data_IF_044706905387
#
_entry.id   IF_044706905387
#
_cell.length_a   1.000
_cell.length_b   1.000
_cell.length_c   1.000
_cell.angle_alpha   90.00
_cell.angle_beta   90.00
_cell.angle_gamma   90.00
#
_symmetry.space_group_name_H-M   'P 1'
#
loop_
_entity.id
_entity.type
_entity.pdbx_description
1 polymer ?
#
# COMPACT_ATOMS: atom_id res chain seq x y z
N UNK A 1 -39.83 20.00 -31.97
CA UNK A 1 -39.20 19.05 -32.01
C UNK A 1 -37.90 19.73 -31.61
N UNK A 2 -37.49 19.69 -30.78
CA UNK A 2 -35.80 20.58 -30.32
C UNK A 2 -35.24 19.68 -30.78
N UNK A 3 -34.25 20.03 -32.43
CA UNK A 3 -33.06 18.85 -33.02
C UNK A 3 -32.11 19.06 -31.40
N UNK A 4 -31.67 17.75 -31.19
CA UNK A 4 -30.39 17.85 -31.08
C UNK A 4 -29.23 18.76 -31.25
N UNK A 5 -28.63 19.65 -30.14
CA UNK A 5 -27.40 20.61 -30.41
C UNK A 5 -26.16 19.61 -30.55
N UNK A 6 -25.88 19.16 -31.45
CA UNK A 6 -24.38 18.22 -31.98
C UNK A 6 -23.52 18.70 -31.22
N UNK A 7 -23.49 20.55 -31.72
CA UNK A 7 -22.13 21.59 -30.64
C UNK A 7 -22.03 21.30 -29.44
N UNK A 8 -23.21 21.34 -29.20
CA UNK A 8 -23.24 21.19 -27.03
C UNK A 8 -23.16 19.78 -26.53
N UNK A 9 -23.06 18.77 -27.33
CA UNK A 9 -22.97 17.64 -26.90
C UNK A 9 -21.42 17.42 -26.88
N UNK A 10 -20.76 17.74 -28.39
CA UNK A 10 -19.31 17.68 -28.50
C UNK A 10 -18.80 18.01 -27.45
N UNK A 11 -19.25 20.01 -27.06
CA UNK A 11 -18.31 21.10 -26.37
C UNK A 11 -18.55 19.85 -24.63
N UNK A 12 -19.64 19.32 -24.40
CA UNK A 12 -19.70 18.72 -22.75
C UNK A 12 -18.49 17.30 -23.12
N UNK A 13 -18.59 16.97 -24.54
CA UNK A 13 -17.69 15.42 -24.22
C UNK A 13 -16.35 16.24 -23.94
N UNK A 14 -15.48 17.13 -24.64
CA UNK A 14 -14.65 17.36 -24.70
C UNK A 14 -14.15 17.64 -23.31
N UNK A 15 -15.06 18.38 -22.45
CA UNK A 15 -14.57 19.36 -21.42
C UNK A 15 -14.90 18.13 -20.37
N UNK A 16 -15.19 17.19 -20.50
CA UNK A 16 -15.29 16.07 -19.72
C UNK A 16 -14.33 15.22 -19.82
N UNK A 17 -13.56 14.89 -21.32
CA UNK A 17 -11.75 14.59 -21.87
C UNK A 17 -11.15 15.18 -21.03
N UNK A 18 -11.35 16.68 -21.21
CA UNK A 18 -10.01 17.59 -20.34
C UNK A 18 -10.49 17.81 -18.72
N UNK A 19 -10.91 16.82 -18.04
CA UNK A 19 -11.04 16.76 -16.79
C UNK A 19 -10.21 15.72 -16.44
N UNK A 20 -10.26 15.03 -16.97
CA UNK A 20 -9.54 13.48 -16.78
C UNK A 20 -8.00 13.42 -17.75
N UNK A 21 -8.29 14.20 -18.53
CA UNK A 21 -6.38 14.13 -19.47
C UNK A 21 -5.49 14.75 -18.60
N UNK A 22 -5.29 15.05 -17.51
CA UNK A 22 -4.05 16.07 -17.03
C UNK A 22 -4.42 15.56 -15.88
N UNK A 23 -5.69 14.32 -15.08
CA UNK A 23 -5.42 14.23 -13.59
C UNK A 23 -5.14 12.74 -13.65
N UNK A 24 -4.47 12.45 -12.34
CA UNK A 24 -4.13 10.68 -11.84
C UNK A 24 -4.77 10.82 -10.26
N UNK A 25 -4.92 9.57 -10.01
CA UNK A 25 -5.29 8.77 -9.13
C UNK A 25 -3.82 8.28 -8.58
N UNK A 26 -3.70 8.53 -7.31
CA UNK A 26 -2.21 7.02 -7.09
C UNK A 26 -2.47 6.30 -5.89
N UNK A 27 -2.59 5.17 -5.68
CA UNK A 27 -2.51 4.78 -4.30
C UNK A 27 -1.38 3.84 -3.96
N UNK A 28 -0.95 4.11 -2.59
CA UNK A 28 -0.12 3.50 -1.81
C UNK A 28 0.52 3.87 -1.19
N UNK A 29 2.05 4.39 -0.51
CA UNK A 29 2.70 4.76 -0.21
C UNK A 29 3.54 6.01 -0.42
N UNK A 30 3.34 7.11 0.36
CA UNK A 30 3.60 8.33 -0.29
C UNK A 30 4.96 9.12 0.70
N UNK A 31 5.32 10.09 0.30
CA UNK A 31 7.13 10.72 0.72
C UNK A 31 6.67 11.31 2.05
N UNK A 32 7.28 11.52 2.70
CA UNK A 32 7.38 12.53 4.14
C UNK A 32 6.59 11.25 5.53
N UNK A 33 6.04 10.27 5.18
CA UNK A 33 5.94 8.81 6.33
C UNK A 33 7.41 8.39 6.48
N UNK A 34 7.11 8.54 7.75
CA UNK A 34 8.59 7.55 8.23
C UNK A 34 8.23 6.58 9.99
N UNK A 35 9.10 5.36 10.16
CA UNK A 35 8.67 5.41 11.05
C UNK A 35 9.57 6.39 12.23
N UNK A 36 9.34 5.62 13.30
CA UNK A 36 10.18 6.73 14.81
C UNK A 36 11.31 6.55 14.74
N UNK A 37 12.22 5.82 14.03
CA UNK A 37 13.45 5.61 13.71
C UNK A 37 13.89 6.47 12.52
N UNK A 38 13.18 6.88 11.36
CA UNK A 38 13.47 7.76 10.38
C UNK A 38 13.12 6.96 9.67
N UNK A 39 13.31 6.14 9.40
CA UNK A 39 13.08 5.16 8.31
C UNK A 39 11.56 5.49 7.52
N UNK A 40 11.89 5.78 5.87
CA UNK A 40 10.91 5.81 5.50
C UNK A 40 9.84 4.87 5.20
N UNK A 41 8.58 4.80 5.23
CA UNK A 41 7.68 3.68 4.96
C UNK A 41 7.59 3.44 3.54
N UNK A 42 7.64 4.08 2.68
CA UNK A 42 7.72 3.83 1.65
C UNK A 42 9.07 2.45 0.87
N UNK A 43 10.17 3.04 1.59
CA UNK A 43 11.26 2.08 1.55
C UNK A 43 11.07 0.67 2.26
N UNK A 44 10.64 0.79 3.14
CA UNK A 44 10.28 -0.80 3.78
C UNK A 44 8.91 -1.31 3.11
N UNK A 45 8.21 -0.44 2.44
CA UNK A 45 7.25 -0.65 1.51
C UNK A 45 7.50 -1.48 0.52
N UNK A 46 8.87 -1.15 -0.65
CA UNK A 46 9.73 -1.29 -1.47
C UNK A 46 10.86 -2.53 -1.51
N UNK A 47 11.24 -2.54 -0.03
CA UNK A 47 11.60 -3.84 0.01
C UNK A 47 10.46 -4.92 0.73
N UNK A 48 9.61 -5.01 1.15
CA UNK A 48 8.68 -5.85 0.93
C UNK A 48 8.23 -6.30 0.06
N UNK A 49 8.06 -5.29 -0.85
CA UNK A 49 7.35 -5.77 -2.15
C UNK A 49 8.57 -6.76 -3.30
N UNK A 50 9.52 -6.24 -3.15
CA UNK A 50 10.54 -6.92 -3.83
C UNK A 50 11.58 -7.63 -3.57
N UNK A 51 11.63 -7.63 -2.17
CA UNK A 51 12.75 -8.68 -1.34
C UNK A 51 14.39 -7.39 -1.37
N UNK A 52 15.09 -7.83 -0.80
CA UNK A 52 16.34 -7.90 -0.63
C UNK A 52 17.32 -9.08 -0.48
N UNK A 53 17.81 -9.20 -1.75
CA UNK A 53 18.83 -10.72 -1.73
C UNK A 53 19.76 -10.92 -0.69
N UNK A 54 20.98 -9.51 -1.12
CA UNK A 54 22.08 -8.95 -0.14
C UNK A 54 21.19 -9.05 1.40
N UNK A 55 20.08 -8.85 1.89
CA UNK A 55 19.93 -9.26 3.51
C UNK A 55 19.15 -10.64 4.01
N UNK A 56 18.65 -11.12 2.42
CA UNK A 56 18.22 -12.74 3.23
C UNK A 56 16.75 -12.37 3.33
N UNK A 57 16.28 -11.15 2.69
CA UNK A 57 14.89 -10.63 2.68
C UNK A 57 13.74 -11.13 1.99
N UNK A 58 13.14 -12.11 1.73
CA UNK A 58 12.41 -12.77 0.64
C UNK A 58 11.43 -11.58 -0.13
N UNK A 59 10.78 -11.78 -1.24
CA UNK A 59 10.01 -10.65 -1.64
C UNK A 59 8.43 -11.32 -0.74
N UNK A 60 7.53 -10.36 -0.30
CA UNK A 60 6.47 -10.46 0.37
C UNK A 60 5.39 -9.21 -0.72
N UNK A 61 5.10 -9.93 -1.95
CA UNK A 61 4.33 -8.96 -2.93
C UNK A 61 2.80 -8.73 -2.47
N UNK A 62 2.90 -7.29 -2.00
CA UNK A 62 1.15 -7.29 -2.13
C UNK A 62 0.65 -5.89 -2.79
N UNK A 63 1.49 -4.88 -3.55
CA UNK A 63 1.02 -4.49 -4.56
C UNK A 63 0.36 -4.74 -6.22
N UNK A 64 1.42 -5.66 -6.27
CA UNK A 64 1.45 -6.46 -7.63
C UNK A 64 0.38 -7.29 -7.41
N UNK A 65 -0.05 -8.69 -6.84
CA UNK A 65 -1.27 -9.11 -6.74
C UNK A 65 -2.76 -8.29 -6.74
N UNK A 66 -2.36 -7.12 -5.63
CA UNK A 66 -3.49 -6.35 -5.78
C UNK A 66 -3.89 -5.87 -7.31
N UNK A 67 -2.63 -5.29 -7.61
CA UNK A 67 -3.49 -4.59 -9.56
C UNK A 67 -3.83 -5.77 -10.08
N UNK A 68 -2.90 -6.57 -10.13
CA UNK A 68 -3.70 -8.21 -11.05
C UNK A 68 -4.89 -8.12 -10.93
N UNK A 69 -5.35 -8.58 -9.67
CA UNK A 69 -6.76 -9.11 -8.91
C UNK A 69 -8.06 -8.04 -9.42
N UNK A 70 -7.35 -6.63 -9.08
CA UNK A 70 -8.70 -5.39 -8.79
C UNK A 70 -8.24 -4.62 -9.73
N UNK A 71 -7.48 -4.64 -11.17
CA UNK A 71 -7.80 -3.64 -12.24
C UNK A 71 -8.63 -3.70 -12.99
N UNK A 72 -8.92 -4.86 -13.08
CA UNK A 72 -10.33 -5.04 -13.97
C UNK A 72 -12.13 -4.38 -13.44
N UNK A 73 -11.92 -4.54 -11.81
CA UNK A 73 -12.83 -3.32 -10.97
C UNK A 73 -12.38 -2.33 -11.21
N UNK A 74 -11.84 -1.75 -10.80
CA UNK A 74 -10.77 -0.41 -10.92
C UNK A 74 -11.60 0.28 -12.42
N UNK A 75 -11.34 -0.14 -13.42
CA UNK A 75 -11.39 -0.09 -14.04
C UNK A 75 -13.00 0.11 -15.07
N UNK A 76 -13.90 -0.95 -14.51
CA UNK A 76 -15.42 -0.76 -14.36
C UNK A 76 -15.45 0.32 -13.26
N UNK A 77 -15.13 0.29 -12.24
CA UNK A 77 -15.62 1.57 -11.62
C UNK A 77 -15.24 3.02 -12.07
N UNK A 78 -14.61 3.26 -12.48
CA UNK A 78 -13.93 4.86 -13.67
C UNK A 78 -14.76 4.38 -14.94
N UNK A 79 -15.21 3.65 -15.81
CA UNK A 79 -16.08 3.59 -16.54
C UNK A 79 -17.50 4.21 -15.85
N UNK A 80 -18.36 3.21 -14.59
CA UNK A 80 -19.12 3.47 -14.19
C UNK A 80 -19.44 5.03 -13.61
N UNK A 81 -18.52 5.69 -13.29
CA UNK A 81 -18.21 7.16 -12.65
C UNK A 81 -17.88 8.44 -14.00
N UNK A 82 -17.29 7.57 -14.70
CA UNK A 82 -17.55 8.33 -16.12
C UNK A 82 -19.24 9.17 -16.44
N UNK A 83 -19.62 7.61 -16.59
CA UNK A 83 -21.25 7.99 -17.10
C UNK A 83 -22.21 8.73 -16.26
N UNK A 84 -21.67 8.57 -15.07
CA UNK A 84 -22.25 9.57 -13.74
C UNK A 84 -21.64 11.06 -14.43
N UNK A 85 -20.57 11.56 -14.24
CA UNK A 85 -19.53 12.82 -15.04
C UNK A 85 -20.63 13.05 -15.97
N UNK A 86 -21.11 12.24 -17.21
CA UNK A 86 -21.78 12.84 -18.63
C UNK A 86 -23.09 13.09 -18.01
N UNK A 87 -23.56 12.24 -16.74
CA UNK A 87 -24.73 12.60 -16.26
C UNK A 87 -24.87 14.27 -15.65
N UNK A 88 -23.37 14.92 -15.21
CA UNK A 88 -23.49 16.24 -14.44
C UNK A 88 -24.08 15.64 -12.97
N UNK A 89 -23.29 14.30 -12.21
CA UNK A 89 -23.74 14.03 -11.29
C UNK A 89 -22.31 13.95 -10.36
N UNK A 90 -21.19 13.64 -11.33
CA UNK A 90 -19.61 13.88 -10.14
C UNK A 90 -19.26 14.76 -11.15
N UNK A 91 -18.25 14.99 -10.64
CA UNK A 91 -16.94 15.34 -11.46
C UNK A 91 -15.64 14.37 -11.51
N UNK A 92 -14.64 14.80 -12.56
CA UNK A 92 -13.89 13.75 -12.58
C UNK A 92 -13.09 13.72 -11.58
N UNK A 93 -12.52 14.54 -10.67
CA UNK A 93 -11.58 14.20 -9.12
C UNK A 93 -12.44 13.46 -8.54
N UNK A 94 -14.25 13.44 -8.15
CA UNK A 94 -14.80 12.85 -7.73
C UNK A 94 -14.68 11.34 -7.98
N UNK A 95 -14.47 10.68 -9.19
CA UNK A 95 -14.34 9.65 -9.68
C UNK A 95 -12.94 8.77 -9.30
N UNK A 96 -12.21 9.72 -9.81
CA UNK A 96 -10.88 9.22 -9.43
C UNK A 96 -10.43 9.31 -7.91
N UNK A 97 -10.57 10.08 -7.15
CA UNK A 97 -10.98 9.90 -5.79
C UNK A 97 -11.35 8.62 -5.23
N UNK A 98 -12.77 8.30 -5.58
CA UNK A 98 -13.40 7.07 -5.39
C UNK A 98 -12.26 5.97 -5.60
N UNK A 99 -12.28 5.87 -6.29
CA UNK A 99 -10.79 4.72 -7.21
C UNK A 99 -9.95 4.78 -6.51
N UNK A 100 -9.27 6.20 -6.37
CA UNK A 100 -8.05 6.01 -5.67
C UNK A 100 -8.30 5.31 -4.35
N UNK A 101 -9.14 5.76 -3.69
CA UNK A 101 -9.78 5.23 -2.22
C UNK A 101 -10.11 3.63 -2.04
N UNK A 102 -10.89 2.76 -2.92
CA UNK A 102 -10.92 1.53 -3.29
C UNK A 102 -9.61 0.72 -3.58
N UNK A 103 -8.87 1.42 -4.44
CA UNK A 103 -7.40 0.62 -4.91
C UNK A 103 -6.66 0.78 -3.44
N UNK A 104 -6.56 1.27 -2.69
CA UNK A 104 -5.76 2.12 -1.23
C UNK A 104 -6.20 0.65 -0.33
N UNK A 105 -7.88 0.30 -0.22
CA UNK A 105 -8.63 -0.62 0.28
C UNK A 105 -8.46 -1.87 0.25
N UNK A 106 -8.21 -2.11 -1.13
CA UNK A 106 -8.09 -3.19 -1.49
C UNK A 106 -6.07 -3.87 -1.60
N UNK A 107 -5.25 -2.83 -1.50
CA UNK A 107 -4.12 -2.84 -1.47
C UNK A 107 -3.79 -3.63 0.84
N UNK A 108 -4.86 -2.38 1.12
CA UNK A 108 -5.24 -2.98 2.78
C UNK A 108 -5.58 -3.96 2.96
N UNK A 109 -6.33 -4.88 2.46
CA UNK A 109 -7.18 -5.66 2.41
C UNK A 109 -5.43 -7.06 2.15
N UNK A 110 -5.19 -7.13 1.27
CA UNK A 110 -3.83 -7.90 0.90
C UNK A 110 -2.49 -8.05 2.27
N UNK A 111 -2.39 -6.94 2.40
CA UNK A 111 -1.30 -6.97 3.20
C UNK A 111 -2.10 -7.65 4.87
N UNK A 112 -3.39 -7.23 5.16
CA UNK A 112 -4.29 -7.83 6.10
C UNK A 112 -4.51 -9.30 6.00
N UNK A 113 -4.82 -9.86 4.76
CA UNK A 113 -5.17 -11.05 4.62
C UNK A 113 -3.76 -12.37 5.18
N UNK A 114 -2.72 -11.30 5.23
CA UNK A 114 -1.37 -12.13 5.32
C UNK A 114 -0.95 -13.51 4.46
N UNK A 115 -1.08 -13.27 3.34
CA UNK A 115 -0.67 -14.86 2.60
C UNK A 115 0.74 -14.36 1.91
N UNK A 116 1.23 -14.37 3.19
CA UNK A 116 3.14 -14.56 2.89
C UNK A 116 4.14 -15.74 3.01
N UNK A 117 5.09 -15.89 2.47
CA UNK A 117 6.31 -16.35 3.12
C UNK A 117 6.27 -16.18 4.93
N UNK A 118 6.36 -17.15 5.36
CA UNK A 118 6.38 -16.93 6.99
C UNK A 118 7.68 -16.41 7.31
N UNK A 119 7.83 -15.86 8.38
CA UNK A 119 8.94 -15.13 9.14
C UNK A 119 10.03 -16.13 9.57
N UNK A 120 10.85 -16.00 9.86
CA UNK A 120 12.25 -16.59 10.31
C UNK A 120 11.93 -16.89 11.77
N UNK A 121 12.40 -18.14 12.43
CA UNK A 121 12.49 -18.23 13.67
C UNK A 121 13.26 -17.25 14.57
N UNK A 122 14.23 -16.63 13.51
CA UNK A 122 14.88 -15.64 14.22
C UNK A 122 14.38 -14.26 13.92
N UNK A 123 14.02 -14.33 13.28
CA UNK A 123 12.67 -12.55 13.13
C UNK A 123 11.85 -12.32 14.13
N UNK A 124 11.48 -13.58 14.58
CA UNK A 124 10.07 -13.87 15.73
C UNK A 124 10.61 -13.70 16.89
N UNK A 125 12.12 -14.22 16.92
CA UNK A 125 12.82 -13.82 18.10
C UNK A 125 13.32 -12.18 18.36
N UNK A 126 13.73 -12.08 17.40
CA UNK A 126 13.75 -10.46 17.61
C UNK A 126 12.47 -9.13 17.63
N UNK A 127 12.18 -9.99 17.37
CA UNK A 127 10.65 -9.59 17.63
C UNK A 127 10.44 -9.23 18.82
N UNK A 128 10.53 -10.56 19.45
CA UNK A 128 10.24 -10.35 20.97
C UNK A 128 11.26 -9.79 21.72
N UNK A 129 12.47 -9.98 21.32
CA UNK A 129 13.47 -8.68 22.06
C UNK A 129 13.50 -7.68 22.24
N UNK A 130 12.70 -6.94 21.02
CA UNK A 130 12.24 -5.86 20.77
C UNK A 130 11.11 -5.22 21.87
N UNK A 131 10.49 -6.22 21.78
CA UNK A 131 9.31 -6.28 22.69
C UNK A 131 9.75 -5.90 24.06
N UNK A 132 10.70 -6.44 24.31
CA UNK A 132 11.38 -7.25 25.63
C UNK A 132 12.25 -5.55 26.13
N UNK A 133 12.67 -4.76 24.99
CA UNK A 133 13.69 -3.79 24.95
C UNK A 133 12.85 -2.43 24.58
N UNK A 134 11.30 -2.39 24.70
CA UNK A 134 10.39 -1.36 24.56
C UNK A 134 10.73 -0.32 25.38
N UNK A 135 10.90 0.77 24.53
CA UNK A 135 11.18 1.89 26.09
C UNK A 135 12.80 2.27 25.98
N UNK A 136 13.73 1.61 25.20
CA UNK A 136 14.73 1.97 25.15
C UNK A 136 15.84 1.46 23.71
N UNK A 137 15.54 3.58 23.61
CA UNK A 137 16.07 4.03 22.44
C UNK A 137 17.56 3.52 22.32
N UNK A 138 18.17 3.42 22.32
CA UNK A 138 19.47 3.02 22.05
C UNK A 138 19.44 1.06 21.49
N UNK A 139 18.43 0.51 22.13
CA UNK A 139 17.71 -0.66 21.22
C UNK A 139 18.04 -0.94 19.48
N UNK A 140 18.52 -1.49 19.23
CA UNK A 140 18.77 -1.78 17.85
C UNK A 140 18.88 -3.31 17.20
N UNK A 141 18.86 -3.65 15.67
CA UNK A 141 18.65 -4.76 15.21
C UNK A 141 20.05 -4.81 14.23
N UNK A 142 21.48 -4.99 15.47
CA UNK A 142 22.69 -5.43 14.66
C UNK A 142 23.24 -6.48 14.17
N UNK A 143 23.97 -7.41 14.40
CA UNK A 143 24.73 -8.17 14.08
C UNK A 143 24.95 -9.46 15.16
N UNK A 144 24.91 -8.41 16.91
CA UNK A 144 25.32 -8.98 17.72
C UNK A 144 24.06 -9.52 17.98
N UNK A 145 22.80 -8.68 17.91
CA UNK A 145 21.19 -8.63 18.41
C UNK A 145 20.85 -9.79 17.65
N UNK A 146 21.35 -10.23 16.15
CA UNK A 146 20.62 -11.40 15.15
C UNK A 146 21.43 -12.44 15.96
N UNK A 147 23.01 -12.77 16.45
CA UNK A 147 23.79 -13.43 17.17
C UNK A 147 22.78 -14.03 18.11
N UNK A 148 22.64 -13.11 18.93
CA UNK A 148 21.65 -13.42 20.29
C UNK A 148 20.05 -13.99 20.38
N UNK A 149 20.02 -13.65 19.03
CA UNK A 149 18.16 -13.92 18.66
C UNK A 149 18.33 -15.80 18.38
N UNK A 150 19.41 -15.39 17.33
CA UNK A 150 19.96 -17.15 16.98
C UNK A 150 20.43 -18.32 18.12
N UNK A 151 20.76 -17.59 19.23
CA UNK A 151 21.26 -18.36 20.14
C UNK A 151 20.27 -18.47 20.84
N UNK A 152 19.38 -17.72 20.85
CA UNK A 152 18.03 -18.08 22.08
C UNK A 152 16.92 -19.03 21.20
N UNK A 153 17.11 -19.17 20.24
CA UNK A 153 15.79 -19.92 19.13
C UNK A 153 16.94 -21.26 19.62
N UNK A 154 18.00 -21.62 19.04
CA UNK A 154 18.96 -22.58 19.07
C UNK A 154 18.72 -23.60 20.56
N UNK A 155 18.66 -22.44 22.03
CA UNK A 155 18.35 -22.96 23.24
C UNK A 155 16.75 -23.47 23.31
N UNK A 156 15.96 -23.42 22.23
CA UNK A 156 14.74 -23.68 22.41
C UNK A 156 13.88 -23.06 22.95
N UNK A 157 14.51 -21.50 22.36
CA UNK A 157 13.02 -20.22 23.75
C UNK A 157 12.49 -20.00 22.00
N UNK A 158 10.77 -19.73 22.15
CA UNK A 158 9.87 -19.30 21.14
C UNK A 158 10.14 -17.69 20.94
N UNK A 159 10.23 -17.12 19.87
CA UNK A 159 9.94 -15.93 19.28
C UNK A 159 8.73 -15.44 19.66
N UNK A 160 8.37 -14.00 19.28
CA UNK A 160 6.62 -13.73 19.58
C UNK A 160 5.48 -14.50 18.15
N UNK A 161 4.58 -14.25 19.43
CA UNK A 161 3.53 -14.81 18.77
C UNK A 161 3.06 -14.09 17.56
N UNK A 162 3.65 -12.63 17.22
CA UNK A 162 3.27 -12.02 16.18
C UNK A 162 3.62 -12.75 14.87
N UNK A 163 3.03 -13.68 14.40
CA UNK A 163 3.89 -14.69 13.51
C UNK A 163 3.59 -13.94 12.04
N UNK A 164 1.89 -12.99 11.54
CA UNK A 164 1.87 -12.76 10.32
C UNK A 164 3.10 -11.67 9.75
N UNK A 165 3.85 -12.03 8.52
CA UNK A 165 4.32 -11.16 8.06
C UNK A 165 3.48 -9.64 7.54
N UNK A 166 4.56 -8.83 7.77
CA UNK A 166 3.75 -7.11 7.59
C UNK A 166 2.74 -6.50 8.21
N UNK A 167 2.51 -7.32 9.41
CA UNK A 167 1.20 -6.73 10.23
C UNK A 167 2.32 -7.19 11.83
N UNK A 168 3.63 -6.37 11.60
CA UNK A 168 3.80 -6.41 13.13
C UNK A 168 3.19 -5.44 13.83
N UNK A 169 3.06 -4.06 13.35
CA UNK A 169 2.58 -2.96 14.45
C UNK A 169 1.69 -2.50 13.96
N UNK A 170 0.95 -3.53 12.32
CA UNK A 170 0.26 -2.56 11.50
C UNK A 170 0.31 -1.18 11.28
N UNK A 171 1.43 -0.89 11.40
CA UNK A 171 1.88 0.58 10.89
C UNK A 171 2.20 0.91 9.25
N UNK A 172 2.14 -0.59 8.72
CA UNK A 172 2.55 -0.14 7.30
C UNK A 172 1.17 -0.38 6.80
N UNK A 173 0.09 -0.63 6.94
CA UNK A 173 -0.98 -0.65 6.57
C UNK A 173 -1.71 0.61 7.17
N UNK A 174 -1.88 1.35 8.21
CA UNK A 174 -2.21 2.61 8.54
C UNK A 174 -1.74 3.53 7.78
N UNK A 175 -0.58 3.42 6.58
CA UNK A 175 -0.02 4.24 6.34
C UNK A 175 0.01 4.58 4.30
N UNK A 176 -1.04 3.18 4.02
CA UNK A 176 -1.39 3.39 3.04
C UNK A 176 -2.83 3.75 2.51
N UNK A 177 -2.16 5.05 1.31
CA UNK A 177 -3.51 6.51 1.04
C UNK A 177 -3.49 6.26 -0.44
N UNK A 178 -4.39 7.41 -0.64
CA UNK A 178 -4.57 7.51 -2.14
C UNK A 178 -4.58 9.51 -1.81
N UNK A 179 -4.10 9.54 -3.41
CA UNK A 179 -4.22 10.87 -3.94
C UNK A 179 -4.57 11.28 -5.11
N UNK A 180 -5.49 12.27 -5.65
CA UNK A 180 -5.83 12.66 -6.94
C UNK A 180 -4.73 14.08 -6.85
N UNK A 181 -4.38 14.11 -8.28
CA UNK A 181 -3.75 15.41 -8.21
C UNK A 181 -3.59 15.61 -9.89
N UNK A 182 -2.17 16.60 -10.22
CA UNK A 182 -2.40 16.58 -12.02
C UNK A 182 -1.07 15.68 -12.48
N UNK A 183 -1.39 14.86 -13.65
CA UNK A 183 -0.32 13.62 -13.85
C UNK A 183 0.29 14.42 -14.20
N UNK A 184 1.84 13.16 -13.61
CA UNK A 184 3.35 13.53 -13.93
C UNK A 184 4.13 13.01 -14.80
#
# INVERSE_FOLDING_TARGET
MAGLDLSRVMAKIDAIGEGFANREAKAGFFSGQNYEDGTPVAYVAAIQEFGAPDQNIPPRPFMRPTVEDKKGEWSQNIADGMRAVVAGRLTADDVLDAVGAAAAGDIVKTLAAGDFKALSPITLMLRKMRDEHKGDSGWRVTGATVGEAARRVAAGEQGSDRTTPLDDTGYLMAHVQHQVGDAS
#
